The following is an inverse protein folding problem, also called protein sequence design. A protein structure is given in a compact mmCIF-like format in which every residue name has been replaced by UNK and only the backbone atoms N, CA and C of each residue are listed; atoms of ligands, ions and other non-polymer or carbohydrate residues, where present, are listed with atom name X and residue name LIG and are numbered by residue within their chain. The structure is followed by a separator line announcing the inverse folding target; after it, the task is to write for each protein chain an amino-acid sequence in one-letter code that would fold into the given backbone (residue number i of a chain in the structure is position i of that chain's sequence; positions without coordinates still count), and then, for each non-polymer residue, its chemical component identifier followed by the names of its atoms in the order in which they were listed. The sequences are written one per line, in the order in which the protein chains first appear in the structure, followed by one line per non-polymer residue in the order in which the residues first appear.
data_IF_338195636660
#
_entry.id   IF_338195636660
#
_cell.length_a   1.000
_cell.length_b   1.000
_cell.length_c   1.000
_cell.angle_alpha   90.00
_cell.angle_beta   90.00
_cell.angle_gamma   90.00
#
_symmetry.space_group_name_H-M   'P 1'
#
loop_
_entity.id
_entity.type
_entity.pdbx_description
1 polymer ?
#
# COMPACT_ATOMS: atom_id res chain seq x y z
N UNK A 1 0.28 1.70 -12.77
CA UNK A 1 0.92 2.31 -12.09
C UNK A 1 2.06 1.99 -10.88
N UNK A 2 3.15 2.02 -11.57
CA UNK A 2 4.62 1.15 -11.00
C UNK A 2 5.06 1.80 -9.49
N UNK A 3 4.96 2.94 -8.73
CA UNK A 3 4.97 3.14 -7.65
C UNK A 3 4.31 2.58 -6.40
N UNK A 4 2.26 2.40 -7.12
CA UNK A 4 1.97 1.83 -6.00
C UNK A 4 2.50 0.38 -5.72
N UNK A 5 3.28 -0.33 -6.44
CA UNK A 5 4.38 -1.94 -5.48
C UNK A 5 5.60 -1.25 -5.32
N UNK A 6 6.17 -0.08 -4.65
CA UNK A 6 6.97 -0.05 -4.18
C UNK A 6 6.00 0.51 -2.83
N UNK A 7 5.10 1.29 -2.44
CA UNK A 7 4.44 1.79 -1.71
C UNK A 7 3.50 0.45 -0.98
N UNK A 8 3.26 -0.42 -1.63
CA UNK A 8 2.86 -2.19 -0.82
C UNK A 8 4.20 -2.70 -0.34
N UNK A 9 4.94 -2.66 -1.00
CA UNK A 9 5.87 -3.04 -0.23
C UNK A 9 6.18 -2.38 0.83
N UNK A 10 6.38 -1.07 1.42
CA UNK A 10 6.37 -0.23 2.26
C UNK A 10 5.63 -0.51 3.47
N UNK A 11 4.42 -0.56 3.29
CA UNK A 11 3.20 -1.16 3.80
C UNK A 11 3.06 -2.55 3.91
N UNK A 12 4.09 -3.58 3.22
CA UNK A 12 3.88 -5.03 3.90
C UNK A 12 4.94 -4.75 5.05
N UNK A 13 4.56 -6.40 5.73
CA UNK A 13 5.13 -6.39 7.29
C UNK A 13 6.61 -6.17 7.02
N UNK A 14 7.10 -5.69 7.87
CA UNK A 14 9.00 -5.31 7.69
C UNK A 14 9.75 -6.54 7.71
N UNK A 15 9.66 -7.73 7.40
CA UNK A 15 10.60 -8.61 7.39
C UNK A 15 12.18 -8.62 7.24
N UNK A 16 12.98 -9.40 7.70
CA UNK A 16 13.98 -9.47 7.96
C UNK A 16 14.79 -9.39 6.27
N UNK A 17 14.38 -10.10 5.39
CA UNK A 17 14.41 -9.75 3.86
C UNK A 17 14.32 -8.96 2.88
N UNK A 18 13.04 -8.47 3.70
CA UNK A 18 12.60 -6.87 3.15
C UNK A 18 13.20 -5.92 3.54
N UNK A 19 13.22 -5.60 4.57
CA UNK A 19 14.23 -5.04 5.22
C UNK A 19 15.91 -4.71 4.72
N UNK A 20 16.71 -6.05 4.44
CA UNK A 20 18.09 -5.93 3.72
C UNK A 20 17.67 -5.62 2.48
N UNK A 21 17.33 -6.54 1.53
CA UNK A 21 16.83 -5.68 0.04
C UNK A 21 16.45 -4.13 -0.06
N UNK A 22 15.65 -3.60 0.70
CA UNK A 22 15.34 -2.39 0.84
C UNK A 22 16.88 -1.45 1.09
N UNK A 23 17.59 -1.71 2.10
CA UNK A 23 19.06 -1.46 2.34
C UNK A 23 20.02 -2.13 1.38
N UNK A 24 20.23 -2.82 0.68
CA UNK A 24 21.21 -3.21 -0.26
C UNK A 24 20.49 -2.09 -1.30
N UNK A 25 19.18 -1.92 -1.56
CA UNK A 25 18.89 -1.12 -3.07
C UNK A 25 19.39 0.50 -2.90
N UNK A 26 18.98 0.75 -1.41
CA UNK A 26 19.45 2.11 -0.84
C UNK A 26 20.85 2.71 -0.94
N UNK A 27 21.75 1.53 -0.53
CA UNK A 27 22.88 1.87 -0.53
C UNK A 27 23.66 2.00 -1.83
N UNK A 28 22.94 1.17 -3.01
CA UNK A 28 23.42 0.93 -4.29
C UNK A 28 23.21 1.70 -4.79
N UNK A 29 21.86 2.61 -4.97
CA UNK A 29 21.21 3.40 -5.64
C UNK A 29 20.96 4.97 -5.15
N UNK A 30 20.74 4.76 -3.78
CA UNK A 30 20.35 6.09 -2.72
C UNK A 30 18.73 6.32 -3.05
N UNK A 31 18.45 6.88 -1.57
CA UNK A 31 16.91 6.39 -2.03
C UNK A 31 15.96 7.58 -2.73
N UNK A 32 16.95 8.52 -3.37
CA UNK A 32 15.36 9.40 -3.91
C UNK A 32 15.76 9.00 -5.71
N UNK A 33 16.95 8.25 -5.59
CA UNK A 33 17.16 7.40 -6.90
C UNK A 33 16.48 6.34 -7.21
N UNK A 34 16.55 5.70 -6.22
CA UNK A 34 15.28 4.49 -6.05
C UNK A 34 13.91 4.75 -5.96
N UNK A 35 13.68 5.76 -5.15
CA UNK A 35 11.96 6.17 -5.66
C UNK A 35 11.34 6.66 -7.30
N UNK A 36 12.48 7.36 -7.80
CA UNK A 36 12.52 7.73 -8.73
C UNK A 36 12.70 6.51 -10.28
N UNK A 37 12.90 5.34 -9.78
CA UNK A 37 12.99 4.44 -10.92
C UNK A 37 11.89 3.96 -10.29
N UNK A 38 11.00 4.02 -9.16
CA UNK A 38 9.66 3.14 -9.29
C UNK A 38 8.87 3.81 -9.43
N UNK A 39 9.11 5.06 -10.02
CA UNK A 39 8.18 5.87 -11.17
C UNK A 39 8.52 6.46 -12.56
N UNK A 40 8.79 5.57 -12.97
CA UNK A 40 9.17 5.56 -14.44
C UNK A 40 8.54 6.23 -15.42
N UNK A 41 7.10 6.58 -15.37
CA UNK A 41 5.80 7.32 -15.63
C UNK A 41 5.70 8.79 -15.46
N UNK A 42 6.61 9.11 -14.14
CA UNK A 42 7.10 10.06 -13.55
C UNK A 42 5.24 10.96 -12.84
N UNK A 43 4.33 10.20 -12.20
CA UNK A 43 3.08 10.15 -11.49
C UNK A 43 3.71 10.78 -10.48
N UNK A 44 4.87 10.57 -9.59
CA UNK A 44 4.91 11.38 -8.49
C UNK A 44 5.15 12.69 -8.45
N UNK A 45 4.66 14.00 -8.05
CA UNK A 45 5.54 14.78 -7.63
C UNK A 45 6.69 14.87 -6.90
N UNK A 46 7.28 16.53 -6.93
CA UNK A 46 8.86 16.06 -5.78
C UNK A 46 8.34 16.42 -4.92
N UNK A 47 7.21 16.36 -3.93
CA UNK A 47 6.90 16.16 -2.56
C UNK A 47 6.95 14.99 -2.29
N UNK A 48 5.45 13.84 -2.98
CA UNK A 48 5.56 12.76 -2.69
C UNK A 48 6.42 11.70 -3.10
N UNK A 49 7.75 11.94 -3.98
CA UNK A 49 8.66 11.52 -4.06
C UNK A 49 9.44 11.73 -2.98
N UNK A 50 9.83 13.06 -2.28
CA UNK A 50 10.58 13.41 -1.40
C UNK A 50 9.71 12.48 0.38
N UNK A 51 8.60 12.35 0.12
CA UNK A 51 8.14 11.74 1.12
C UNK A 51 8.17 10.18 1.29
N UNK A 52 8.12 9.45 0.24
CA UNK A 52 8.67 7.90 0.28
C UNK A 52 10.15 8.06 0.78
N UNK A 53 10.72 8.73 -0.28
CA UNK A 53 12.44 8.58 0.48
C UNK A 53 12.19 8.92 2.16
N UNK A 54 12.05 9.84 2.39
CA UNK A 54 11.61 10.26 3.75
C UNK A 54 11.39 9.00 4.98
N UNK A 55 10.29 8.39 4.31
CA UNK A 55 9.47 7.17 5.29
C UNK A 55 10.61 6.23 4.99
N UNK A 56 11.48 5.66 3.79
CA UNK A 56 12.28 4.70 4.14
C UNK A 56 13.83 5.31 4.48
N UNK A 57 14.29 5.78 4.65
CA UNK A 57 15.15 6.83 5.45
C UNK A 57 15.27 6.31 6.38
N UNK A 58 13.59 6.55 7.10
CA UNK A 58 13.47 6.55 8.51
C UNK A 58 12.92 5.14 9.00
N UNK A 59 12.79 4.48 8.10
CA UNK A 59 12.26 3.14 8.28
C UNK A 59 13.60 2.12 8.76
N UNK A 60 14.56 2.48 7.85
CA UNK A 60 16.21 2.05 7.65
C UNK A 60 16.41 2.44 9.29
N UNK A 61 16.35 3.59 9.64
CA UNK A 61 17.26 4.05 10.28
C UNK A 61 16.68 3.22 12.17
N UNK A 62 15.92 2.65 12.16
CA UNK A 62 15.10 1.79 13.43
C UNK A 62 15.69 0.90 13.42
N UNK A 63 15.35 0.00 14.97
CA UNK A 63 15.79 -0.94 14.80
C UNK A 63 14.66 -1.77 14.17
N UNK A 64 15.60 -3.23 13.72
CA UNK A 64 13.96 -4.34 13.27
C UNK A 64 13.34 -4.98 14.23
N UNK A 65 13.56 -5.05 15.60
CA UNK A 65 11.93 -5.76 16.10
C UNK A 65 11.72 -4.40 16.86
N UNK A 66 11.92 -3.17 17.01
CA UNK A 66 11.06 -2.03 17.39
C UNK A 66 10.39 -1.57 15.88
N UNK A 67 11.05 -1.85 14.78
CA UNK A 67 9.86 -1.72 13.50
C UNK A 67 8.88 -2.88 13.39
N UNK A 68 9.22 -4.28 13.52
CA UNK A 68 8.32 -5.45 13.55
C UNK A 68 7.35 -5.00 14.88
N UNK A 69 7.45 -4.98 15.85
CA UNK A 69 6.87 -4.69 16.71
C UNK A 69 6.07 -3.64 17.01
N UNK A 70 6.42 -2.67 16.24
CA UNK A 70 5.61 -1.35 15.49
C UNK A 70 4.17 -1.50 14.59
N UNK A 71 4.70 -2.15 13.81
CA UNK A 71 3.94 -2.78 12.61
C UNK A 71 2.67 -3.63 13.22
N UNK A 72 2.98 -4.66 13.92
CA UNK A 72 2.25 -5.44 15.06
C UNK A 72 0.88 -4.68 15.78
N UNK A 73 1.47 -3.60 16.25
CA UNK A 73 0.74 -3.33 17.33
C UNK A 73 0.06 -2.04 16.45
N UNK A 74 0.24 -1.70 15.23
CA UNK A 74 -0.37 -0.55 14.67
C UNK A 74 -1.36 -1.10 13.42
N UNK A 75 -1.34 -2.16 13.06
CA UNK A 75 -1.87 -2.52 12.04
C UNK A 75 -2.49 -4.18 12.60
N UNK A 76 -1.45 -4.76 13.18
CA UNK A 76 -2.39 -6.59 13.63
C UNK A 76 -3.52 -6.16 14.95
N UNK A 77 -3.39 -5.66 15.83
CA UNK A 77 -3.56 -5.13 17.15
C UNK A 77 -4.59 -4.05 16.90
N UNK A 78 -5.06 -3.56 16.06
CA UNK A 78 -5.58 -2.03 15.95
C UNK A 78 -6.75 -1.79 14.97
N UNK A 79 -7.87 -2.70 14.84
CA UNK A 79 -9.54 -3.26 13.93
C UNK A 79 -9.09 -1.37 12.94
N UNK A 80 -9.14 -0.15 13.44
CA UNK A 80 -9.07 0.95 12.57
C UNK A 80 -8.14 1.09 11.91
N UNK A 81 -6.91 0.28 12.20
CA UNK A 81 -5.77 0.67 10.99
C UNK A 81 -5.44 -0.60 10.23
N UNK A 82 -6.21 -1.24 10.45
CA UNK A 82 -6.54 -3.42 9.41
C UNK A 82 -6.07 -2.72 7.84
N UNK A 83 -4.66 -3.57 7.89
CA UNK A 83 -4.92 -3.32 6.36
C UNK A 83 -5.82 -4.07 5.17
N UNK A 84 -7.04 -4.60 5.95
CA UNK A 84 -7.66 -5.74 5.34
C UNK A 84 -9.15 -5.29 4.71
N UNK A 85 -8.87 -4.58 4.06
CA UNK A 85 -10.33 -3.85 3.55
C UNK A 85 -11.28 -3.91 3.24
N UNK A 86 -11.60 -5.25 3.08
CA UNK A 86 -13.47 -5.64 3.68
C UNK A 86 -13.78 -5.72 4.80
N UNK A 87 -12.57 -5.64 6.08
CA UNK A 87 -12.96 -5.46 7.45
C UNK A 87 -13.89 -4.15 7.48
N UNK A 88 -13.35 -2.82 6.84
CA UNK A 88 -13.29 -1.73 7.06
C UNK A 88 -15.29 -1.58 6.57
N UNK A 89 -15.89 -2.50 5.52
CA UNK A 89 -16.86 -2.48 4.73
C UNK A 89 -17.86 -3.27 5.51
N UNK A 90 -17.15 -4.46 5.70
CA UNK A 90 -18.66 -5.79 6.17
C UNK A 90 -18.03 -6.09 7.59
N UNK A 91 -17.23 -5.86 8.51
CA UNK A 91 -16.57 -6.36 9.76
C UNK A 91 -16.31 -7.72 9.91
N UNK A 92 -17.65 -8.17 10.70
CA UNK A 92 -17.33 -9.82 11.02
C UNK A 92 -18.71 -10.37 9.55
N UNK A 93 -19.42 -9.72 9.18
CA UNK A 93 -20.42 -10.21 8.42
C UNK A 93 -19.99 -11.18 7.85
N UNK A 94 -21.48 -12.06 7.22
CA UNK A 94 -20.80 -13.23 6.65
C UNK A 94 -20.73 -12.66 4.91
N UNK A 95 -21.28 -11.76 4.61
CA UNK A 95 -21.02 -10.91 3.37
C UNK A 95 -19.42 -10.99 3.14
N UNK A 96 -18.75 -10.77 3.79
CA UNK A 96 -17.25 -11.04 3.69
C UNK A 96 -16.63 -12.38 2.92
N UNK A 97 -17.04 -13.33 3.22
CA UNK A 97 -16.59 -14.00 2.27
C UNK A 97 -16.64 -14.36 1.19
N UNK A 98 -18.08 -14.16 0.31
CA UNK A 98 -18.14 -13.90 -1.00
C UNK A 98 -17.83 -12.30 -1.72
N UNK A 99 -17.31 -11.53 -0.78
CA UNK A 99 -16.68 -10.14 -1.43
C UNK A 99 -15.11 -10.78 -1.89
N UNK A 100 -14.88 -11.53 -0.99
CA UNK A 100 -13.10 -11.94 -0.82
C UNK A 100 -13.11 -12.85 -2.39
N UNK A 101 -13.66 -13.79 -2.71
CA UNK A 101 -13.99 -14.49 -3.49
C UNK A 101 -13.96 -13.82 -5.02
N UNK A 102 -14.64 -13.07 -4.71
CA UNK A 102 -15.18 -12.52 -6.53
C UNK A 102 -13.73 -11.33 -6.57
N UNK A 103 -12.86 -11.18 -5.38
CA UNK A 103 -12.14 -10.44 -5.58
C UNK A 103 -10.80 -11.11 -6.07
N UNK A 104 -10.51 -12.53 -5.48
CA UNK A 104 -9.80 -13.17 -6.01
C UNK A 104 -10.18 -13.58 -7.36
N UNK A 105 -11.06 -14.15 -8.01
CA UNK A 105 -11.54 -14.24 -9.36
C UNK A 105 -11.37 -13.31 -10.49
N UNK A 106 -11.80 -12.41 -9.45
CA UNK A 106 -11.19 -10.69 -10.77
C UNK A 106 -9.96 -10.77 -10.83
N UNK A 107 -8.70 -10.93 -9.45
CA UNK A 107 -7.44 -11.21 -9.70
C UNK A 107 -6.95 -12.18 -11.26
N UNK A 108 -7.71 -13.44 -10.97
CA UNK A 108 -7.18 -14.40 -11.50
C UNK A 108 -7.70 -14.36 -12.98
N UNK A 109 -8.41 -13.74 -13.19
CA UNK A 109 -9.39 -12.82 -14.65
C UNK A 109 -8.38 -12.00 -15.25
N UNK A 110 -7.19 -11.49 -14.63
CA UNK A 110 -6.49 -10.61 -14.63
C UNK A 110 -5.16 -11.43 -15.42
N UNK A 111 -4.95 -12.62 -15.16
CA UNK A 111 -3.68 -13.36 -15.12
C UNK A 111 -3.00 -13.24 -13.98
N UNK A 112 -3.12 -12.56 -12.61
CA UNK A 112 -2.98 -12.60 -11.28
C UNK A 112 -2.74 -13.39 -10.42
N UNK A 113 -2.19 -14.65 -10.58
CA UNK A 113 -2.17 -15.73 -9.19
C UNK A 113 -1.43 -14.82 -8.17
N UNK A 114 -2.52 -14.57 -7.35
CA UNK A 114 -1.70 -13.86 -5.62
C UNK A 114 -1.76 -15.12 -4.83
N UNK A 115 -1.05 -14.72 -4.10
CA UNK A 115 -0.13 -15.88 -3.28
C UNK A 115 -0.86 -16.52 -2.42
N UNK A 116 -1.72 -17.81 -2.62
CA UNK A 116 -2.30 -18.24 -1.78
C UNK A 116 -2.45 -18.15 -0.30
N UNK A 117 -1.13 -17.49 0.25
CA UNK A 117 -0.92 -17.29 1.63
C UNK A 117 -1.24 -15.80 2.38
N UNK A 118 -1.75 -15.14 1.70
CA UNK A 118 -2.86 -13.49 1.83
C UNK A 118 -3.89 -13.72 0.93
N UNK A 119 -4.65 -12.63 1.96
CA UNK A 119 -6.16 -12.56 1.62
C UNK A 119 -6.22 -11.35 0.37
N UNK A 120 -7.00 -11.65 -0.91
CA UNK A 120 -7.09 -10.61 -1.86
C UNK A 120 -7.27 -9.55 -1.39
N UNK A 121 -7.87 -9.05 -0.35
CA UNK A 121 -8.18 -7.72 0.22
C UNK A 121 -7.20 -7.45 1.04
N UNK A 122 -6.16 -7.81 0.84
CA UNK A 122 -4.85 -7.03 2.01
C UNK A 122 -4.37 -6.06 0.82
N UNK A 123 -3.97 -5.01 1.27
CA UNK A 123 -3.99 -3.49 0.81
C UNK A 123 -2.62 -3.66 0.52
N UNK A 124 -1.15 -4.22 0.54
CA UNK A 124 -0.19 -4.44 -0.47
C UNK A 124 -0.46 -5.36 -1.03
N UNK A 125 -1.36 -6.81 -1.40
CA UNK A 125 -1.22 -7.60 -2.46
C UNK A 125 -2.27 -6.20 -3.31
N UNK A 126 -3.21 -5.93 -3.17
CA UNK A 126 -4.29 -5.15 -3.63
C UNK A 126 -2.92 -4.21 -4.56
N UNK A 127 -2.17 -3.35 -3.67
CA UNK A 127 -1.39 -2.59 -4.58
C UNK A 127 -0.23 -2.52 -5.29
N UNK A 128 0.54 -3.71 -5.59
CA UNK A 128 0.83 -5.08 -6.41
C UNK A 128 0.34 -5.28 -7.28
N UNK A 129 -1.01 -5.66 -7.32
CA UNK A 129 -2.07 -5.79 -8.44
C UNK A 129 -2.34 -4.70 -9.08
N UNK A 130 -2.67 -3.64 -8.77
CA UNK A 130 -2.73 -2.05 -9.06
C UNK A 130 -1.15 -1.62 -10.27
N UNK A 131 -0.48 -2.24 -9.90
CA UNK A 131 0.76 -1.80 -10.45
C UNK A 131 1.16 -2.36 -11.86
N UNK A 132 0.31 -3.91 -11.69
CA UNK A 132 0.44 -4.44 -13.02
C UNK A 132 -0.52 -3.99 -13.91
N UNK A 133 -1.71 -3.31 -12.98
CA UNK A 133 -2.68 -2.73 -14.39
C UNK A 133 -2.42 -1.38 -15.23
N UNK A 134 -3.12 -1.14 -16.07
CA UNK A 134 -3.01 0.29 -17.00
C UNK A 134 -3.40 1.37 -16.10
N UNK A 135 -2.66 2.40 -16.82
CA UNK A 135 -3.22 3.48 -15.37
C UNK A 135 -4.65 3.80 -15.16
N UNK A 136 -5.46 3.61 -16.60
CA UNK A 136 -6.93 4.04 -16.37
C UNK A 136 -7.63 2.80 -15.50
N UNK A 137 -7.27 1.69 -15.72
CA UNK A 137 -8.04 0.23 -14.61
C UNK A 137 -7.26 0.51 -13.00
N UNK A 138 -6.18 0.63 -13.01
CA UNK A 138 -5.78 0.83 -11.53
C UNK A 138 -6.56 1.98 -11.15
N UNK A 139 -6.58 3.28 -11.49
CA UNK A 139 -7.47 3.85 -11.18
C UNK A 139 -8.70 3.64 -10.73
N UNK A 140 -9.65 2.92 -12.25
CA UNK A 140 -10.99 2.37 -11.58
C UNK A 140 -11.32 1.64 -10.40
N UNK A 141 -10.29 0.42 -10.32
CA UNK A 141 -9.99 -0.50 -9.37
C UNK A 141 -9.38 0.05 -8.04
N UNK A 142 -8.74 1.03 -7.87
CA UNK A 142 -8.28 2.08 -6.51
C UNK A 142 -9.58 2.86 -5.75
N UNK A 143 -10.51 3.67 -7.29
CA UNK A 143 -11.50 4.24 -6.55
C UNK A 143 -12.54 3.25 -6.08
N UNK A 144 -12.98 1.97 -6.50
CA UNK A 144 -13.82 1.71 -5.75
C UNK A 144 -13.52 1.22 -3.93
N UNK A 145 -12.34 1.68 -3.79
CA UNK A 145 -11.96 1.21 -2.37
C UNK A 145 -11.67 2.62 -1.93
N UNK A 146 -11.46 3.60 -2.47
CA UNK A 146 -11.16 4.96 -2.32
C UNK A 146 -11.78 5.62 -1.01
N UNK A 147 -13.27 4.98 -0.46
CA UNK A 147 -13.85 5.78 0.68
C UNK A 147 -13.15 4.56 1.71
N UNK A 148 -12.71 3.79 1.68
CA UNK A 148 -11.79 3.07 2.84
C UNK A 148 -10.78 3.27 3.35
N UNK A 149 -9.78 3.83 2.05
CA UNK A 149 -8.80 4.30 1.91
C UNK A 149 -8.42 5.91 2.75
N UNK A 150 -9.54 6.36 2.54
CA UNK A 150 -9.93 7.68 2.83
C UNK A 150 -9.74 7.35 4.44
N UNK A 151 -10.61 6.59 4.99
CA UNK A 151 -11.67 6.06 6.43
C UNK A 151 -10.19 5.79 7.44
N UNK A 152 -9.28 5.00 6.23
CA UNK A 152 -7.66 4.17 6.85
C UNK A 152 -6.69 5.37 7.18
N UNK A 153 -6.69 6.16 6.25
CA UNK A 153 -5.61 6.82 6.27
C UNK A 153 -6.02 8.44 7.49
N UNK A 154 -7.32 8.81 7.55
CA UNK A 154 -8.03 9.48 8.56
C UNK A 154 -7.43 9.17 9.97
N UNK A 155 -7.57 7.60 10.52
CA UNK A 155 -7.23 6.98 11.79
C UNK A 155 -5.60 6.74 11.65
N UNK A 156 -5.32 6.49 10.57
CA UNK A 156 -3.44 6.68 11.12
C UNK A 156 -3.36 7.76 10.92
N UNK A 157 -3.51 8.94 10.46
CA UNK A 157 -3.50 10.37 10.76
C UNK A 157 -3.51 11.07 12.02
N UNK A 158 -4.98 10.75 12.83
CA UNK A 158 -5.43 10.32 14.05
C UNK A 158 -4.20 10.57 15.12
N UNK A 159 -3.32 9.44 14.87
CA UNK A 159 -2.58 8.87 16.10
C UNK A 159 -1.24 8.92 15.52
N UNK A 160 -0.84 10.04 14.47
CA UNK A 160 -0.12 10.61 13.83
C UNK A 160 1.23 9.34 14.01
N UNK A 161 0.59 8.13 13.01
CA UNK A 161 1.19 7.09 12.96
C UNK A 161 2.33 7.12 11.30
N UNK A 162 3.44 6.79 11.47
CA UNK A 162 4.32 6.78 10.75
C UNK A 162 3.99 6.08 8.86
N UNK A 163 3.00 5.31 9.04
CA UNK A 163 2.53 5.04 7.80
C UNK A 163 1.52 5.58 7.15
N UNK A 164 0.82 6.37 7.97
CA UNK A 164 -0.43 7.10 7.47
C UNK A 164 -0.25 7.96 5.96
N UNK A 165 1.16 8.66 5.98
CA UNK A 165 1.59 9.76 4.38
C UNK A 165 1.54 8.41 2.97
N UNK A 166 1.41 7.10 3.54
CA UNK A 166 1.61 6.09 2.60
C UNK A 166 0.18 5.64 2.08
N UNK A 167 -0.61 5.68 2.93
CA UNK A 167 -2.20 5.00 2.68
C UNK A 167 -2.88 6.47 1.90
N UNK A 168 -2.33 7.40 2.48
CA UNK A 168 -2.61 9.07 2.15
C UNK A 168 -2.32 9.31 0.48
N UNK A 169 -1.17 9.04 0.02
CA UNK A 169 -0.84 9.08 -0.88
C UNK A 169 -1.62 8.05 -2.10
N UNK A 170 -1.53 7.11 -1.45
CA UNK A 170 -2.76 6.04 -2.50
C UNK A 170 -4.39 6.60 -2.46
N UNK A 171 -4.47 7.10 -1.26
CA UNK A 171 -6.28 7.54 -1.59
C UNK A 171 -5.86 8.83 -2.61
N UNK A 172 -5.44 9.69 -2.66
CA UNK A 172 -4.71 11.09 -3.47
C UNK A 172 -4.96 10.26 -5.13
N UNK A 173 -4.33 9.62 -5.04
CA UNK A 173 -3.71 8.46 -6.56
C UNK A 173 -4.98 8.24 -7.26
N UNK A 174 -6.30 7.44 -5.92
CA UNK A 174 -7.45 6.65 -6.08
C UNK A 174 -8.24 7.89 -6.68
N UNK A 175 -7.95 9.51 -6.20
CA UNK A 175 -9.18 10.67 -6.24
C UNK A 175 -9.35 11.24 -7.52
N UNK A 176 -8.00 11.13 -8.49
CA UNK A 176 -7.57 12.48 -8.84
C UNK A 176 -8.40 12.15 -10.65
N UNK A 177 -9.57 11.13 -10.59
CA UNK A 177 -10.00 11.72 -12.23
C UNK A 177 -11.05 12.28 -12.00
N UNK A 178 -11.49 13.02 -11.41
CA UNK A 178 -12.73 14.13 -11.31
C UNK A 178 -11.67 15.81 -12.08
N UNK A 179 -10.36 15.53 -12.03
CA UNK A 179 -10.18 16.51 -12.55
C UNK A 179 -9.65 16.58 -14.12
N UNK A 180 -9.80 15.61 -14.98
CA UNK A 180 -9.11 15.38 -16.40
C UNK A 180 -10.23 15.19 -16.92
N UNK A 181 -11.50 15.19 -16.83
CA UNK A 181 -12.73 14.76 -17.93
C UNK A 181 -13.66 16.40 -18.52
#
# INVERSE_FOLDING_TARGET
MKFLKLIGLLLDYPSDELLAELHAAVRETGVVSLVAACDPDGMLDADERLQLASFITAQLARDVLELQGAYVRDFDLTAEHSLHLTHHIFGEEKSRGPALIDLGEFYKSHGLEADERELPDYLPVMLEFASELSREEAHVFLAEVGKVLKVLADNLEKTSNTYAPLVRLVEKHASLTRLTA
#
